data_IF_889932932875
#
_entry.id   IF_889932932875
#
_cell.length_a   1.000
_cell.length_b   1.000
_cell.length_c   1.000
_cell.angle_alpha   90.00
_cell.angle_beta   90.00
_cell.angle_gamma   90.00
#
_symmetry.space_group_name_H-M   'P 1'
#
loop_
_entity.id
_entity.type
_entity.pdbx_description
1 polymer ?
#
# COMPACT_ATOMS: atom_id res chain seq x y z
N UNK A 1 6.05 6.80 19.62
CA UNK A 1 4.96 8.23 19.94
C UNK A 1 4.04 7.58 20.61
N UNK A 2 3.58 7.56 22.30
CA UNK A 2 2.91 7.12 22.84
C UNK A 2 1.40 7.55 22.49
N UNK A 3 -0.12 6.96 22.89
CA UNK A 3 -0.91 7.53 22.35
C UNK A 3 -1.04 8.78 23.20
N UNK A 4 -0.58 8.84 24.20
CA UNK A 4 -0.88 9.94 25.48
C UNK A 4 0.01 11.21 25.33
N UNK A 5 1.11 11.24 23.97
CA UNK A 5 2.17 12.23 23.70
C UNK A 5 0.98 13.08 22.54
N UNK A 6 0.19 12.37 22.04
CA UNK A 6 -0.54 12.94 20.83
C UNK A 6 -1.76 14.43 21.07
N UNK A 7 -1.60 15.38 20.21
CA UNK A 7 -2.34 16.29 20.53
C UNK A 7 -3.55 15.79 20.66
N UNK A 8 -4.78 16.64 20.95
CA UNK A 8 -6.08 16.48 20.78
C UNK A 8 -6.71 16.87 19.20
N UNK A 9 -6.15 17.16 18.37
CA UNK A 9 -6.59 17.20 17.05
C UNK A 9 -5.99 15.87 16.31
N UNK A 10 -4.50 15.79 16.95
CA UNK A 10 -4.21 13.81 16.58
C UNK A 10 -4.57 12.85 16.90
N UNK A 11 -5.14 12.97 18.15
CA UNK A 11 -6.07 11.94 18.10
C UNK A 11 -7.26 11.61 17.60
N UNK A 12 -8.02 12.96 17.08
CA UNK A 12 -9.34 12.63 16.86
C UNK A 12 -8.96 12.53 15.07
N UNK A 13 -7.91 12.58 14.47
CA UNK A 13 -7.63 12.26 13.18
C UNK A 13 -7.14 10.83 13.38
N UNK A 14 -6.65 10.37 13.69
CA UNK A 14 -5.75 8.88 14.38
C UNK A 14 -7.59 8.33 14.38
N UNK A 15 -8.29 8.63 15.70
CA UNK A 15 -9.30 7.99 15.90
C UNK A 15 -10.32 7.74 13.97
N UNK A 16 -10.82 8.50 13.48
CA UNK A 16 -11.74 8.77 12.24
C UNK A 16 -11.13 8.24 11.22
N UNK A 17 -8.93 7.99 10.86
CA UNK A 17 -8.49 6.72 10.44
C UNK A 17 -8.62 5.67 10.60
N UNK A 18 -8.67 5.10 11.43
CA UNK A 18 -8.83 4.11 12.46
C UNK A 18 -10.07 3.42 12.35
N UNK A 19 -11.50 4.33 11.86
CA UNK A 19 -12.72 4.05 11.92
C UNK A 19 -13.26 4.22 11.05
N UNK A 20 -12.83 4.53 9.42
CA UNK A 20 -13.03 5.11 8.70
C UNK A 20 -12.33 4.72 7.35
N UNK A 21 -11.02 5.14 7.52
CA UNK A 21 -10.08 4.33 6.86
C UNK A 21 -9.07 3.15 6.81
N UNK A 22 -8.42 3.06 7.67
CA UNK A 22 -7.40 1.67 7.44
C UNK A 22 -8.48 1.16 8.45
N UNK A 23 -9.11 0.72 9.35
CA UNK A 23 -9.56 -0.27 10.33
C UNK A 23 -8.16 -0.91 11.08
N UNK A 24 -7.12 -0.07 11.00
CA UNK A 24 -6.17 -0.36 11.96
C UNK A 24 -5.80 0.20 13.44
N UNK A 25 -6.37 -0.47 14.63
CA UNK A 25 -6.12 0.54 15.77
C UNK A 25 -4.69 0.80 16.00
N UNK A 26 -4.34 2.09 16.74
CA UNK A 26 -3.11 2.68 17.24
C UNK A 26 -2.41 1.85 17.58
N UNK A 27 -3.19 0.90 18.80
CA UNK A 27 -2.44 -0.39 19.43
C UNK A 27 -1.62 -1.62 18.95
N UNK A 28 -2.41 -1.58 17.83
CA UNK A 28 -1.59 -2.30 16.83
C UNK A 28 -0.38 -2.69 16.10
N UNK A 29 0.28 -3.37 16.20
CA UNK A 29 1.28 -3.74 15.71
C UNK A 29 2.60 -4.06 16.48
N UNK A 30 3.38 -5.22 16.86
CA UNK A 30 4.62 -5.26 17.83
C UNK A 30 5.96 -4.99 16.98
N UNK A 31 5.97 -4.41 15.71
CA UNK A 31 7.16 -4.12 15.31
C UNK A 31 7.71 -2.62 15.06
N UNK A 32 8.51 -1.95 15.94
CA UNK A 32 8.62 -0.30 16.06
C UNK A 32 8.98 0.34 14.67
N UNK A 33 8.84 1.12 14.71
CA UNK A 33 8.68 2.01 13.55
C UNK A 33 9.99 2.01 12.49
N UNK A 34 11.39 2.22 13.47
CA UNK A 34 12.49 2.64 13.37
C UNK A 34 12.91 0.98 12.28
N UNK A 35 12.83 0.18 12.74
CA UNK A 35 13.10 -1.20 12.43
C UNK A 35 12.34 -1.56 10.77
N UNK A 36 11.10 -0.81 9.97
CA UNK A 36 10.91 -0.78 9.13
C UNK A 36 12.00 -0.94 7.62
N UNK A 37 12.59 0.12 7.88
CA UNK A 37 13.80 0.51 7.15
C UNK A 37 14.80 -1.06 6.23
N UNK A 38 15.07 -2.03 7.61
CA UNK A 38 15.70 -3.21 7.79
C UNK A 38 14.86 -4.32 7.29
N UNK A 39 13.61 -4.23 7.69
CA UNK A 39 12.55 -4.91 7.36
C UNK A 39 12.51 -4.73 5.65
N UNK A 40 12.36 -3.76 5.00
CA UNK A 40 11.97 -3.40 3.90
C UNK A 40 13.46 -3.87 2.95
N UNK A 41 14.75 -3.72 3.48
CA UNK A 41 15.70 -4.21 2.70
C UNK A 41 15.97 -6.15 2.96
N UNK A 42 15.47 -6.16 3.76
CA UNK A 42 15.20 -8.37 4.00
C UNK A 42 14.15 -8.60 2.92
N UNK A 43 13.27 -8.33 3.18
CA UNK A 43 12.00 -8.67 2.34
C UNK A 43 12.21 -7.96 0.80
N UNK A 44 13.09 -7.20 0.65
CA UNK A 44 13.36 -6.63 -0.89
C UNK A 44 14.47 -7.61 -1.36
N UNK A 45 15.39 -8.64 -0.68
CA UNK A 45 16.77 -9.26 -1.11
C UNK A 45 16.25 -9.76 -2.40
N UNK A 46 17.14 -9.88 -3.39
CA UNK A 46 17.38 -10.42 -4.81
C UNK A 46 16.13 -9.42 -5.90
N UNK A 47 15.43 -8.51 -5.31
CA UNK A 47 14.16 -8.14 -6.12
C UNK A 47 15.09 -6.89 -6.93
N UNK A 48 14.62 -6.88 -8.33
CA UNK A 48 15.54 -6.23 -8.97
C UNK A 48 14.51 -4.46 -9.18
N UNK A 49 13.34 -5.20 -9.17
CA UNK A 49 12.44 -3.81 -9.69
C UNK A 49 10.98 -4.11 -8.54
N UNK A 50 10.39 -3.11 -8.34
CA UNK A 50 9.25 -2.52 -7.55
C UNK A 50 8.82 -2.28 -8.68
N UNK A 51 7.22 -2.52 -8.58
CA UNK A 51 6.14 -1.56 -9.33
C UNK A 51 5.78 -0.68 -7.80
N UNK A 52 5.05 0.34 -8.01
CA UNK A 52 4.37 1.11 -7.15
C UNK A 52 3.33 2.01 -7.59
N UNK A 53 2.11 2.39 -6.72
CA UNK A 53 1.50 3.29 -7.19
C UNK A 53 1.68 4.73 -6.49
N UNK A 54 2.03 5.86 -7.20
CA UNK A 54 1.75 8.02 -6.93
C UNK A 54 2.83 7.65 -6.22
N UNK A 55 3.52 8.87 -7.08
CA UNK A 55 4.95 9.13 -6.79
C UNK A 55 5.68 9.76 -5.36
N UNK A 56 4.91 9.52 -4.92
CA UNK A 56 5.21 10.32 -2.93
C UNK A 56 6.16 8.83 -3.00
N UNK A 57 5.16 7.96 -3.15
CA UNK A 57 5.65 6.48 -2.20
C UNK A 57 6.88 6.02 -2.91
N UNK A 58 6.67 6.42 -4.37
CA UNK A 58 8.20 6.00 -5.21
C UNK A 58 9.25 6.89 -4.86
N UNK A 59 9.19 7.68 -4.90
CA UNK A 59 9.92 8.98 -4.27
C UNK A 59 10.79 8.32 -2.65
N UNK A 60 9.37 8.20 -1.72
CA UNK A 60 10.09 7.43 -0.37
C UNK A 60 10.33 6.27 -0.50
N UNK A 61 10.15 5.07 -0.96
CA UNK A 61 10.68 4.02 -1.63
C UNK A 61 12.36 3.93 -2.04
N UNK A 62 12.36 4.70 -2.99
CA UNK A 62 13.86 5.11 -3.72
C UNK A 62 14.80 6.16 -2.65
N UNK A 63 14.21 6.45 -1.63
CA UNK A 63 14.95 6.55 -0.48
C UNK A 63 15.82 5.59 0.11
N UNK A 64 14.80 5.00 0.51
CA UNK A 64 15.24 3.69 1.38
C UNK A 64 15.86 2.50 0.70
N UNK A 65 15.51 2.21 -0.42
CA UNK A 65 15.95 1.02 -1.51
C UNK A 65 16.96 1.63 -2.79
N UNK A 66 17.64 2.53 -2.97
CA UNK A 66 18.14 3.05 -3.48
C UNK A 66 19.00 2.52 -5.22
N UNK A 67 19.01 1.50 -4.69
CA UNK A 67 19.99 0.08 -5.71
C UNK A 67 18.61 -0.83 -6.48
N UNK A 68 17.46 -0.60 -5.91
CA UNK A 68 16.00 -1.27 -6.50
C UNK A 68 15.38 -0.49 -7.68
N UNK A 69 15.20 -0.81 -8.81
CA UNK A 69 14.52 -0.07 -9.48
C UNK A 69 13.49 0.12 -9.32
N UNK A 70 12.42 1.42 -9.19
CA UNK A 70 11.52 1.98 -8.93
C UNK A 70 10.51 2.34 -9.92
N UNK A 71 9.38 2.28 -10.29
CA UNK A 71 8.55 2.23 -11.23
C UNK A 71 7.55 2.61 -10.87
N UNK A 72 7.17 3.68 -10.98
CA UNK A 72 5.80 4.64 -10.75
C UNK A 72 4.74 3.76 -11.80
N UNK A 73 3.31 3.30 -11.26
CA UNK A 73 2.09 2.49 -12.47
C UNK A 73 1.62 3.58 -13.34
N UNK A 74 1.53 4.59 -12.40
CA UNK A 74 0.75 5.62 -13.16
C UNK A 74 1.14 6.39 -14.23
N UNK A 75 3.17 6.14 -14.51
CA UNK A 75 3.64 6.09 -15.78
C UNK A 75 3.29 5.29 -17.11
N UNK A 76 2.32 4.86 -16.40
CA UNK A 76 2.14 3.40 -17.46
C UNK A 76 0.48 3.87 -18.07
N UNK A 77 0.20 4.48 -16.88
CA UNK A 77 -1.33 4.74 -17.71
C UNK A 77 -2.33 4.17 -16.35
N UNK A 78 -1.74 3.24 -15.36
CA UNK A 78 -2.20 3.27 -14.38
C UNK A 78 -3.69 3.79 -13.46
N UNK A 79 -5.12 3.48 -13.84
CA UNK A 79 -6.44 3.91 -13.15
C UNK A 79 -6.14 4.12 -11.43
N UNK A 80 -7.42 4.98 -11.51
CA UNK A 80 -7.40 5.06 -10.01
C UNK A 80 -7.42 4.05 -9.50
N UNK A 81 -7.66 4.36 -8.02
CA UNK A 81 -7.68 2.70 -7.39
C UNK A 81 -9.09 2.53 -7.48
N UNK A 82 -9.90 3.43 -7.16
CA UNK A 82 -11.23 3.10 -6.66
C UNK A 82 -11.72 2.12 -8.48
N UNK A 83 -10.93 2.86 -9.33
CA UNK A 83 -11.57 2.23 -10.63
C UNK A 83 -10.73 0.26 -10.67
N UNK A 84 -10.01 0.18 -10.09
CA UNK A 84 -9.03 -0.85 -10.37
C UNK A 84 -10.36 -1.74 -9.15
N UNK A 85 -10.18 -1.12 -7.58
CA UNK A 85 -10.88 -2.18 -6.82
C UNK A 85 -12.21 -2.63 -7.36
N UNK A 86 -13.18 -1.68 -7.75
CA UNK A 86 -14.11 -2.41 -8.65
C UNK A 86 -14.30 -3.54 -9.11
N UNK A 87 -13.16 -4.20 -9.95
CA UNK A 87 -13.14 -5.54 -10.58
C UNK A 87 -12.80 -6.62 -10.34
N UNK A 88 -12.23 -6.10 -8.58
CA UNK A 88 -11.67 -7.44 -7.23
C UNK A 88 -12.79 -7.70 -6.91
N UNK A 89 -12.52 -9.40 -6.62
CA UNK A 89 -13.14 -10.13 -5.28
C UNK A 89 -12.24 -10.81 -4.74
N UNK A 90 -11.95 -9.91 -3.47
CA UNK A 90 -10.69 -10.17 -2.29
C UNK A 90 -11.37 -9.97 -1.59
N UNK A 91 -10.81 -11.13 -0.54
CA UNK A 91 -11.35 -10.60 1.06
C UNK A 91 -9.70 -10.42 1.92
N UNK A 92 -9.74 -9.55 2.35
CA UNK A 92 -8.61 -9.88 3.43
C UNK A 92 -9.42 -10.06 4.58
N UNK A 93 -8.25 -11.04 5.10
CA UNK A 93 -8.65 -12.05 6.95
C UNK A 93 -7.65 -11.13 7.81
N UNK A 94 -6.98 -9.70 7.63
CA UNK A 94 -6.15 -9.21 8.61
C UNK A 94 -6.65 -7.90 8.78
N UNK A 95 -8.23 -7.60 8.33
CA UNK A 95 -9.10 -6.92 8.54
C UNK A 95 -10.67 -7.02 9.55
N UNK A 96 -10.49 -7.21 10.79
CA UNK A 96 -12.16 -7.47 11.11
C UNK A 96 -13.44 -6.99 10.24
N UNK A 97 -13.69 -8.41 10.06
CA UNK A 97 -14.94 -8.07 8.86
C UNK A 97 -16.43 -7.40 9.00
N UNK A 98 -15.80 -6.24 8.80
CA UNK A 98 -17.37 -5.59 8.60
C UNK A 98 -18.23 -5.65 7.66
N UNK A 99 -18.91 -6.10 7.35
CA UNK A 99 -20.33 -6.05 6.36
C UNK A 99 -20.40 -4.57 5.50
N UNK A 100 -20.19 -3.57 6.73
CA UNK A 100 -20.62 -2.58 6.32
C UNK A 100 -19.46 -1.54 5.59
N UNK A 101 -18.25 -1.96 6.06
CA UNK A 101 -17.04 -1.12 5.87
C UNK A 101 -16.27 -1.99 4.93
N UNK A 102 -15.31 -1.51 3.99
CA UNK A 102 -14.48 -2.42 2.61
C UNK A 102 -13.18 -1.17 3.49
N UNK A 103 -12.18 -0.84 4.37
CA UNK A 103 -11.20 -0.48 4.69
C UNK A 103 -10.34 -0.13 3.34
N UNK A 104 -9.29 0.66 3.28
CA UNK A 104 -8.48 1.11 2.28
C UNK A 104 -7.52 0.22 2.51
N UNK A 105 -7.26 -1.42 2.37
CA UNK A 105 -6.45 -2.49 2.18
C UNK A 105 -5.49 -2.29 1.87
N UNK A 106 -4.17 -2.26 2.17
CA UNK A 106 -2.66 -2.53 1.43
C UNK A 106 -2.97 -3.45 0.04
N UNK A 107 -2.89 -4.45 1.08
CA UNK A 107 -3.65 -6.09 -0.13
C UNK A 107 -4.11 -5.82 -1.59
N UNK A 108 -5.23 -5.39 -0.84
CA UNK A 108 -6.46 -5.09 -1.79
C UNK A 108 -5.80 -4.40 -3.02
N UNK A 109 -5.80 -3.28 -2.49
CA UNK A 109 -4.80 -2.37 -3.81
C UNK A 109 -3.56 -2.79 -4.24
N UNK A 110 -2.79 -3.85 -3.56
CA UNK A 110 -1.52 -4.40 -4.39
C UNK A 110 -2.20 -5.08 -5.14
N UNK A 111 -3.44 -5.88 -5.09
CA UNK A 111 -3.97 -7.35 -6.07
C UNK A 111 -4.24 -6.77 -6.89
N UNK A 112 -5.05 -5.64 -6.76
CA UNK A 112 -5.36 -4.40 -8.02
C UNK A 112 -4.42 -4.25 -8.84
N UNK A 113 -3.38 -3.52 -8.50
CA UNK A 113 -2.81 -2.96 -9.28
C UNK A 113 -1.84 -4.29 -10.08
N UNK A 114 -1.28 -5.35 -9.13
CA UNK A 114 -0.84 -6.22 -9.96
C UNK A 114 -1.81 -6.92 -11.04
N UNK A 115 -2.93 -7.03 -10.86
CA UNK A 115 -3.99 -7.75 -11.56
C UNK A 115 -3.76 -6.63 -13.18
N UNK A 116 -3.73 -5.32 -12.74
CA UNK A 116 -3.63 -4.25 -14.00
C UNK A 116 -2.30 -4.57 -14.92
N UNK A 117 -1.43 -4.63 -13.86
CA UNK A 117 -0.05 -4.24 -14.70
C UNK A 117 0.22 -5.50 -15.32
N UNK A 118 0.07 -6.80 -15.12
CA UNK A 118 -0.32 -7.85 -15.43
C UNK A 118 -0.61 -7.94 -16.77
N UNK A 119 -1.97 -7.84 -17.39
CA UNK A 119 -3.12 -7.67 -18.22
C UNK A 119 -2.03 -6.35 -19.37
N UNK A 120 -1.72 -5.26 -18.33
CA UNK A 120 -1.02 -4.00 -19.25
C UNK A 120 0.36 -4.80 -19.97
N UNK A 121 0.47 -6.19 -19.57
CA UNK A 121 2.03 -6.53 -19.71
C UNK A 121 1.88 -7.50 -20.78
N UNK A 122 0.64 -8.43 -20.86
CA UNK A 122 0.55 -8.96 -21.97
C UNK A 122 -0.17 -8.39 -23.20
N UNK A 123 -1.00 -7.42 -22.97
CA UNK A 123 -1.41 -6.27 -24.11
C UNK A 123 0.03 -5.81 -25.06
N UNK A 124 1.05 -5.30 -23.90
CA UNK A 124 2.21 -4.63 -24.37
C UNK A 124 3.17 -5.62 -25.15
N UNK A 125 3.28 -6.71 -24.82
CA UNK A 125 3.90 -8.29 -25.02
C UNK A 125 3.36 -8.74 -26.82
N UNK A 126 2.15 -8.57 -27.26
CA UNK A 126 1.52 -8.73 -28.27
C UNK A 126 1.54 -7.81 -29.17
N UNK A 127 1.85 -6.46 -28.73
CA UNK A 127 1.99 -5.43 -29.61
C UNK A 127 3.49 -5.50 -30.32
N UNK A 128 4.37 -6.38 -29.91
CA UNK A 128 5.90 -6.50 -30.70
C UNK A 128 5.55 -7.54 -31.49
#
# INVERSE_FOLDING_TARGET
MAWEELTEEEKCMTGWLEKTYHGIAWSSGDIPYHRLNNILKICTQGVEKIFIKGEQKAQWMRNILPNISISNVEDYGCPPLEEIQSQIQYFCFNHDLCICRKPMCAIYNVVGIRTWLLDYLIRLAKMK
#
